data_IF_035115026361
#
_entry.id   IF_035115026361
#
_cell.length_a   1.000
_cell.length_b   1.000
_cell.length_c   1.000
_cell.angle_alpha   90.00
_cell.angle_beta   90.00
_cell.angle_gamma   90.00
#
_symmetry.space_group_name_H-M   'P 1'
#
loop_
_entity.id
_entity.type
_entity.pdbx_description
1 polymer ?
#
# COMPACT_ATOMS: atom_id res chain seq x y z
N UNK A 1 7.58 5.25 -16.00
CA UNK A 1 6.85 4.45 -17.02
C UNK A 1 5.82 5.15 -17.04
N UNK A 2 4.97 5.66 -17.54
CA UNK A 2 3.58 6.56 -17.53
C UNK A 2 2.84 5.36 -17.48
N UNK A 3 1.42 4.89 -16.46
CA UNK A 3 1.31 3.73 -16.13
C UNK A 3 -0.65 4.43 -17.03
N UNK A 4 -1.17 3.71 -17.97
CA UNK A 4 -2.46 4.58 -19.06
C UNK A 4 -3.09 3.25 -18.71
N UNK A 5 -4.26 3.56 -18.66
CA UNK A 5 -5.54 2.34 -17.99
C UNK A 5 -6.30 2.84 -19.03
N UNK A 6 -6.87 1.75 -19.65
CA UNK A 6 -7.91 2.06 -20.62
C UNK A 6 -9.28 1.68 -19.58
N UNK A 7 -10.49 2.90 -19.37
CA UNK A 7 -11.52 2.70 -18.56
C UNK A 7 -12.92 2.66 -19.41
N UNK A 8 -12.72 3.59 -20.32
CA UNK A 8 -13.81 3.50 -21.34
C UNK A 8 -13.76 3.32 -22.78
N UNK A 9 -14.79 3.05 -23.72
CA UNK A 9 -14.55 3.12 -24.69
C UNK A 9 -15.92 3.29 -25.68
N UNK A 10 -16.29 4.38 -26.44
CA UNK A 10 -17.17 4.87 -27.46
C UNK A 10 -17.66 3.99 -28.27
N UNK A 11 -19.58 3.22 -28.71
CA UNK A 11 -19.50 2.82 -29.94
C UNK A 11 -19.03 3.07 -30.89
N UNK A 12 -18.69 4.80 -31.54
CA UNK A 12 -17.87 5.19 -32.18
C UNK A 12 -16.32 4.09 -32.53
N UNK A 13 -15.90 4.14 -31.36
CA UNK A 13 -14.39 3.57 -31.70
C UNK A 13 -13.49 4.34 -31.01
N UNK A 14 -14.14 5.40 -30.21
CA UNK A 14 -13.31 5.71 -29.24
C UNK A 14 -12.54 5.64 -28.55
N UNK A 15 -11.47 5.84 -27.44
CA UNK A 15 -10.95 5.37 -26.15
C UNK A 15 -10.45 6.48 -25.79
N UNK A 16 -10.88 5.92 -24.44
CA UNK A 16 -10.42 6.72 -23.01
C UNK A 16 -9.42 6.47 -21.99
N UNK A 17 -8.04 6.55 -21.98
CA UNK A 17 -7.03 6.43 -20.95
C UNK A 17 -6.92 6.70 -19.57
N UNK A 18 -6.69 6.90 -18.61
CA UNK A 18 -6.56 7.27 -17.47
C UNK A 18 -4.56 7.34 -17.54
N UNK A 19 -4.02 8.55 -17.80
CA UNK A 19 -2.45 8.07 -17.03
C UNK A 19 -2.13 8.66 -15.57
N UNK A 20 -1.75 8.16 -14.90
CA UNK A 20 -0.83 8.56 -13.78
C UNK A 20 0.35 8.75 -13.88
N UNK A 21 1.39 9.69 -13.26
CA UNK A 21 2.66 10.09 -13.15
C UNK A 21 2.70 9.23 -11.89
N UNK A 22 3.96 8.57 -12.04
CA UNK A 22 4.46 7.68 -10.65
C UNK A 22 5.22 9.10 -9.58
N UNK A 23 5.35 9.79 -10.01
CA UNK A 23 5.89 11.20 -8.99
C UNK A 23 4.93 12.03 -8.63
N UNK A 24 3.41 12.21 -9.08
CA UNK A 24 2.66 12.83 -8.31
C UNK A 24 1.22 12.43 -8.80
N UNK A 25 0.18 12.65 -8.11
CA UNK A 25 -1.04 11.68 -8.08
C UNK A 25 -1.40 12.35 -8.60
N UNK A 26 -1.23 12.92 -9.72
CA UNK A 26 -1.92 14.04 -10.54
C UNK A 26 -2.15 13.08 -12.00
N UNK A 27 -3.35 12.70 -12.28
CA UNK A 27 -3.95 11.42 -12.85
C UNK A 27 -4.77 12.90 -14.78
N UNK A 28 -4.74 12.40 -15.51
CA UNK A 28 -4.60 12.90 -17.04
C UNK A 28 -5.99 11.75 -17.28
N UNK A 29 -6.80 12.38 -18.19
CA UNK A 29 -7.56 11.61 -19.15
C UNK A 29 -6.79 11.70 -20.51
N UNK A 30 -6.83 11.10 -21.26
CA UNK A 30 -6.15 11.02 -22.63
C UNK A 30 -7.42 10.31 -23.82
N UNK A 31 -7.88 10.65 -24.48
CA UNK A 31 -8.79 10.53 -25.02
C UNK A 31 -8.51 10.24 -26.71
N UNK A 32 -8.27 9.25 -27.38
CA UNK A 32 -7.81 8.70 -28.18
C UNK A 32 -9.20 9.05 -29.34
N UNK A 33 -9.30 9.53 -30.29
CA UNK A 33 -9.97 9.03 -31.24
C UNK A 33 -10.01 8.17 -32.40
N UNK A 34 -11.19 7.35 -32.97
CA UNK A 34 -10.99 6.31 -33.67
C UNK A 34 -10.13 6.90 -35.01
N UNK A 35 -9.67 5.82 -35.75
CA UNK A 35 -9.09 6.57 -37.10
C UNK A 35 -9.80 6.76 -38.09
N UNK A 36 -10.85 6.35 -38.19
CA UNK A 36 -11.65 7.37 -39.01
C UNK A 36 -12.25 8.94 -38.83
N UNK A 37 -11.90 9.37 -37.62
CA UNK A 37 -11.88 10.56 -37.11
C UNK A 37 -10.45 11.35 -37.12
N UNK A 38 -9.50 10.74 -37.84
CA UNK A 38 -8.23 10.85 -37.86
C UNK A 38 -7.26 10.92 -37.04
N UNK A 39 -7.87 9.65 -35.70
CA UNK A 39 -6.91 9.24 -34.82
C UNK A 39 -6.15 10.67 -33.99
N UNK A 40 -7.18 11.38 -33.53
CA UNK A 40 -6.50 12.69 -32.36
C UNK A 40 -6.42 12.63 -30.92
N UNK A 41 -5.32 11.97 -30.64
CA UNK A 41 -5.27 11.99 -28.99
C UNK A 41 -5.30 13.35 -28.43
N UNK A 42 -6.44 13.09 -27.62
CA UNK A 42 -6.46 14.74 -26.55
C UNK A 42 -6.12 14.49 -25.15
N UNK A 43 -5.30 14.92 -24.97
CA UNK A 43 -5.06 14.94 -23.46
C UNK A 43 -5.38 15.99 -22.15
N UNK A 44 -6.24 15.59 -21.17
CA UNK A 44 -6.93 16.85 -20.40
C UNK A 44 -6.74 15.98 -19.25
N UNK A 45 -6.98 17.25 -18.01
CA UNK A 45 -6.64 16.79 -16.36
C UNK A 45 -8.59 16.44 -16.15
N UNK A 46 -8.02 15.40 -15.14
CA UNK A 46 -9.34 14.18 -14.45
C UNK A 46 -10.60 15.71 -14.22
N UNK A 47 -10.19 16.40 -13.47
CA UNK A 47 -11.04 17.72 -12.90
C UNK A 47 -11.32 18.42 -14.18
N UNK A 48 -11.12 18.58 -15.43
CA UNK A 48 -11.15 19.48 -16.59
C UNK A 48 -12.44 18.28 -17.23
N UNK A 49 -12.16 16.97 -17.12
CA UNK A 49 -12.85 15.99 -18.08
C UNK A 49 -14.24 16.21 -17.16
N UNK A 50 -14.39 15.93 -15.79
CA UNK A 50 -15.71 16.07 -15.09
C UNK A 50 -16.26 17.14 -15.10
N UNK A 51 -16.05 18.40 -15.19
CA UNK A 51 -16.56 19.47 -15.04
C UNK A 51 -16.83 19.68 -16.79
N UNK A 52 -16.24 18.76 -17.41
CA UNK A 52 -16.93 19.28 -19.35
C UNK A 52 -18.67 18.38 -19.31
N UNK A 53 -19.25 19.53 -20.19
CA UNK A 53 -20.73 18.67 -20.09
C UNK A 53 -20.50 18.78 -21.86
N UNK A 54 -21.71 17.87 -22.46
CA UNK A 54 -22.43 17.08 -21.52
C UNK A 54 -21.91 15.93 -20.78
N UNK A 55 -22.39 15.44 -19.74
CA UNK A 55 -21.76 14.66 -18.91
C UNK A 55 -22.25 13.32 -19.53
N UNK A 56 -21.88 12.57 -19.91
CA UNK A 56 -21.96 11.17 -20.47
C UNK A 56 -21.58 9.79 -19.64
N UNK A 57 -21.79 8.48 -20.11
CA UNK A 57 -21.40 7.23 -19.46
C UNK A 57 -19.56 7.10 -19.34
N UNK A 58 -19.16 8.10 -20.16
CA UNK A 58 -17.80 8.22 -19.91
C UNK A 58 -17.26 8.29 -18.73
N UNK A 59 -18.01 9.41 -18.06
CA UNK A 59 -17.96 9.99 -16.85
C UNK A 59 -17.81 9.36 -15.72
N UNK A 60 -19.20 8.21 -15.21
CA UNK A 60 -19.67 7.48 -14.84
C UNK A 60 -18.43 6.35 -14.53
N UNK A 61 -17.97 5.93 -15.82
CA UNK A 61 -16.88 5.01 -15.65
C UNK A 61 -15.15 5.31 -15.34
N UNK A 62 -15.14 6.81 -15.76
CA UNK A 62 -14.12 7.80 -14.60
C UNK A 62 -14.23 7.92 -13.43
N UNK A 63 -15.35 8.02 -12.96
CA UNK A 63 -15.45 8.11 -11.39
C UNK A 63 -15.50 6.80 -10.65
N UNK A 64 -15.97 5.47 -11.12
CA UNK A 64 -15.59 4.27 -11.16
C UNK A 64 -14.11 3.93 -11.11
N UNK A 65 -13.57 4.41 -11.89
CA UNK A 65 -12.06 4.18 -12.14
C UNK A 65 -11.56 4.87 -11.55
N UNK A 66 -11.67 5.99 -11.05
CA UNK A 66 -10.99 6.92 -9.78
C UNK A 66 -11.20 6.25 -8.45
N UNK A 67 -12.78 5.70 -8.25
CA UNK A 67 -12.89 4.98 -7.37
C UNK A 67 -12.30 3.66 -7.11
N UNK A 68 -11.70 2.96 -8.12
CA UNK A 68 -11.25 1.85 -7.79
C UNK A 68 -9.52 1.71 -7.58
N UNK A 69 -8.90 2.86 -7.64
CA UNK A 69 -8.07 3.60 -7.74
C UNK A 69 -8.20 3.80 -6.39
N UNK A 70 -8.72 5.07 -5.66
CA UNK A 70 -8.89 5.44 -4.65
C UNK A 70 -9.18 4.29 -3.17
N UNK A 71 -10.03 3.38 -3.58
CA UNK A 71 -10.66 2.07 -3.18
C UNK A 71 -9.24 1.52 -2.69
N UNK A 72 -9.02 1.04 -1.25
CA UNK A 72 -8.26 0.35 -1.00
C UNK A 72 -8.81 -1.15 -1.01
N UNK A 73 -8.31 -1.97 -2.82
CA UNK A 73 -9.07 -3.14 -2.97
C UNK A 73 -9.19 -3.59 -1.67
N UNK A 74 -9.61 -4.05 -0.70
CA UNK A 74 -10.48 -4.91 0.42
C UNK A 74 -10.51 -6.12 0.39
N UNK A 75 -9.25 -7.27 0.24
CA UNK A 75 -9.14 -8.20 0.98
C UNK A 75 -7.78 -8.74 0.46
N UNK A 76 -6.08 -8.35 1.11
CA UNK A 76 -5.78 -9.10 1.96
C UNK A 76 -5.04 -8.05 2.97
N UNK A 77 -4.71 -8.28 3.93
CA UNK A 77 -4.95 -7.26 4.99
C UNK A 77 -3.03 -6.97 5.19
N UNK A 78 -3.35 -5.36 5.41
CA UNK A 78 -1.95 -4.44 6.02
C UNK A 78 -1.36 -3.89 5.09
N UNK A 79 -1.77 -2.08 4.81
CA UNK A 79 -0.58 -1.27 5.02
C UNK A 79 -0.76 0.31 5.34
N UNK A 80 -1.40 -0.23 6.32
CA UNK A 80 -1.27 0.97 7.01
C UNK A 80 -0.08 1.37 7.78
N UNK A 81 0.68 2.14 7.48
CA UNK A 81 2.31 2.57 7.44
C UNK A 81 2.76 1.66 8.44
N UNK A 82 3.47 0.34 8.39
CA UNK A 82 4.26 -0.48 9.30
C UNK A 82 5.34 0.13 9.48
N UNK A 83 5.13 0.96 10.51
CA UNK A 83 6.47 0.90 11.39
C UNK A 83 7.60 -0.01 10.77
N UNK A 84 9.15 0.41 10.66
CA UNK A 84 9.76 -0.72 10.07
C UNK A 84 10.02 -1.71 11.29
N UNK A 85 9.49 -0.89 12.95
CA UNK A 85 9.58 -2.09 14.15
C UNK A 85 8.42 -3.04 14.00
N UNK A 86 7.36 -2.61 13.21
CA UNK A 86 6.28 -3.16 13.40
C UNK A 86 6.45 -4.37 12.37
N UNK A 87 6.75 -4.39 11.18
CA UNK A 87 7.25 -5.03 10.17
C UNK A 87 8.72 -6.15 10.67
N UNK A 88 9.33 -5.82 11.43
CA UNK A 88 10.36 -6.89 11.90
C UNK A 88 9.80 -8.07 13.12
N UNK A 89 8.54 -7.24 14.10
CA UNK A 89 7.97 -8.41 15.08
C UNK A 89 7.39 -9.21 14.37
N UNK A 90 6.66 -8.73 13.49
CA UNK A 90 5.44 -9.60 12.22
C UNK A 90 6.19 -10.62 12.08
N UNK A 91 7.40 -10.24 10.99
CA UNK A 91 8.66 -11.70 11.01
C UNK A 91 8.94 -12.53 11.66
N UNK A 92 9.37 -11.71 12.80
CA UNK A 92 9.94 -12.15 13.71
C UNK A 92 9.10 -13.58 14.35
N UNK A 93 7.64 -13.15 14.28
CA UNK A 93 6.61 -14.22 15.16
C UNK A 93 6.55 -15.19 14.01
N UNK A 94 6.15 -14.78 12.59
CA UNK A 94 6.41 -15.70 11.47
C UNK A 94 7.52 -16.77 11.57
N UNK A 95 8.76 -16.67 11.84
CA UNK A 95 9.90 -17.38 12.00
C UNK A 95 9.26 -18.53 13.34
N UNK A 96 8.17 -18.15 13.65
CA UNK A 96 8.15 -18.82 14.96
C UNK A 96 8.28 -18.58 16.65
N UNK A 97 9.19 -17.17 16.64
CA UNK A 97 9.75 -16.22 17.33
C UNK A 97 8.93 -16.36 18.35
N UNK A 98 9.35 -16.77 19.87
CA UNK A 98 8.79 -17.37 20.93
C UNK A 98 9.45 -16.36 22.45
N UNK A 99 10.02 -15.20 21.63
CA UNK A 99 10.63 -14.17 22.55
C UNK A 99 9.37 -13.12 22.92
N UNK A 100 9.16 -12.82 24.36
CA UNK A 100 7.79 -12.33 24.64
C UNK A 100 8.72 -10.72 25.55
N UNK A 101 7.65 -9.63 25.34
CA UNK A 101 8.13 -8.17 26.04
C UNK A 101 7.13 -8.56 27.42
N UNK A 102 8.31 -8.16 27.92
CA UNK A 102 8.51 -8.51 29.67
C UNK A 102 7.93 -6.71 29.91
N UNK A 103 6.48 -6.20 30.31
CA UNK A 103 6.44 -5.08 30.32
C UNK A 103 5.80 -5.14 31.73
N UNK A 104 7.25 -4.27 32.29
CA UNK A 104 6.71 -3.86 33.76
C UNK A 104 6.79 -2.48 33.42
N UNK A 105 6.16 -1.83 34.73
CA UNK A 105 5.45 -0.69 34.53
C UNK A 105 6.40 0.58 34.38
N UNK A 106 7.79 0.23 34.26
CA UNK A 106 8.78 1.58 33.37
C UNK A 106 9.99 0.66 32.57
N UNK A 107 10.35 -0.49 32.30
CA UNK A 107 10.99 -1.15 31.72
C UNK A 107 10.33 -2.49 30.77
N UNK A 108 11.07 -2.10 29.73
CA UNK A 108 10.88 -3.21 28.37
C UNK A 108 12.54 -4.08 28.14
N UNK A 109 12.19 -5.54 28.94
CA UNK A 109 13.23 -6.30 28.48
C UNK A 109 12.48 -7.82 28.07
N UNK A 110 13.13 -7.86 26.66
CA UNK A 110 13.16 -9.18 26.53
C UNK A 110 13.84 -10.07 26.74
N UNK A 111 13.34 -11.54 27.63
CA UNK A 111 13.70 -12.40 27.63
C UNK A 111 12.80 -13.66 27.13
N UNK A 112 14.15 -14.44 26.53
CA UNK A 112 13.79 -15.71 25.90
C UNK A 112 13.11 -17.08 26.91
N UNK A 113 12.09 -17.20 26.26
CA UNK A 113 11.13 -17.98 27.67
C UNK A 113 10.93 -19.45 27.17
N UNK A 114 11.59 -19.49 25.82
CA UNK A 114 11.17 -21.02 25.43
C UNK A 114 11.86 -21.21 24.44
N UNK A 115 12.72 -22.83 23.64
CA UNK A 115 13.43 -23.11 22.59
C UNK A 115 12.57 -22.52 21.75
N UNK A 116 13.32 -21.04 20.69
CA UNK A 116 12.84 -20.61 19.57
C UNK A 116 13.49 -21.41 18.30
N UNK A 117 12.92 -21.68 17.66
CA UNK A 117 13.64 -22.62 15.85
C UNK A 117 14.59 -20.98 15.75
N UNK A 118 16.16 -21.94 15.01
CA UNK A 118 16.98 -21.02 15.00
C UNK A 118 16.89 -20.38 14.22
N UNK A 119 15.86 -20.08 13.09
CA UNK A 119 15.69 -18.98 11.71
C UNK A 119 15.18 -17.92 12.54
N UNK A 120 14.11 -17.69 13.88
CA UNK A 120 13.73 -16.44 14.97
C UNK A 120 14.83 -16.32 15.11
N UNK A 121 15.84 -16.89 16.01
CA UNK A 121 16.84 -16.81 16.83
C UNK A 121 18.07 -16.01 15.66
N UNK A 122 18.15 -16.74 14.86
CA UNK A 122 19.33 -15.66 13.57
C UNK A 122 18.59 -14.41 13.26
N UNK A 123 17.17 -14.37 13.00
CA UNK A 123 16.72 -13.22 12.15
C UNK A 123 17.15 -12.22 13.65
N UNK A 124 16.55 -12.41 14.58
CA UNK A 124 16.44 -11.09 15.94
C UNK A 124 18.53 -10.62 16.00
N UNK A 125 19.09 -11.56 16.14
CA UNK A 125 20.80 -11.78 16.08
C UNK A 125 20.71 -10.54 14.96
N UNK A 126 20.50 -10.78 13.82
CA UNK A 126 20.86 -10.07 12.63
C UNK A 126 20.35 -8.75 12.53
N UNK A 127 18.96 -9.10 12.54
CA UNK A 127 17.67 -7.80 12.42
C UNK A 127 17.78 -6.89 13.75
N UNK A 128 17.79 -7.45 15.13
CA UNK A 128 17.13 -6.73 15.62
C UNK A 128 18.03 -6.18 16.94
N UNK A 129 19.29 -7.32 17.26
CA UNK A 129 20.24 -7.57 18.35
C UNK A 129 21.14 -5.67 17.62
N UNK A 130 21.80 -5.57 16.29
CA UNK A 130 22.13 -4.44 16.18
C UNK A 130 21.53 -3.29 15.80
N UNK A 131 20.75 -2.82 16.23
CA UNK A 131 19.54 -1.55 15.72
C UNK A 131 19.53 -0.89 17.05
N UNK A 132 19.91 0.75 17.41
CA UNK A 132 19.58 1.52 18.34
C UNK A 132 18.45 1.21 19.38
N UNK A 133 18.34 0.95 20.23
CA UNK A 133 17.63 0.67 21.60
C UNK A 133 16.52 1.29 21.38
N UNK A 134 16.49 2.49 21.02
CA UNK A 134 15.21 3.00 20.65
C UNK A 134 14.02 1.97 20.20
N UNK A 135 14.68 1.81 18.64
CA UNK A 135 13.98 1.20 17.23
C UNK A 135 14.13 -0.31 17.97
N UNK A 136 14.64 -1.03 18.57
CA UNK A 136 14.70 -2.47 19.76
C UNK A 136 13.32 -2.22 20.41
N UNK A 137 13.28 -1.19 21.42
CA UNK A 137 12.42 -0.98 22.34
C UNK A 137 10.77 -0.84 21.55
N UNK A 138 10.58 -0.33 20.24
CA UNK A 138 9.61 -0.31 19.78
C UNK A 138 9.31 -1.77 18.40
N UNK A 139 10.36 -2.45 17.81
CA UNK A 139 9.92 -3.86 17.89
C UNK A 139 9.63 -4.86 19.02
N UNK A 140 10.02 -4.71 20.20
CA UNK A 140 9.81 -5.10 21.36
C UNK A 140 8.15 -5.19 22.32
N UNK A 141 7.95 -3.92 21.48
CA UNK A 141 6.25 -3.48 21.47
C UNK A 141 5.58 -3.94 21.25
N UNK A 142 5.34 -4.49 19.76
CA UNK A 142 4.94 -5.40 18.99
C UNK A 142 5.38 -6.65 19.24
N UNK A 143 5.45 -7.29 19.93
CA UNK A 143 5.73 -8.69 20.62
C UNK A 143 3.86 -8.78 21.43
N UNK A 144 3.72 -10.08 21.48
CA UNK A 144 3.19 -10.29 22.64
C UNK A 144 3.94 -10.17 24.00
N UNK A 145 3.02 -9.08 24.76
CA UNK A 145 3.35 -9.00 26.16
C UNK A 145 2.27 -10.02 26.78
N UNK A 146 3.68 -10.31 27.85
CA UNK A 146 2.18 -10.98 29.25
C UNK A 146 2.62 -10.48 30.22
N UNK A 147 1.32 -9.66 30.42
CA UNK A 147 0.75 -9.58 32.01
C UNK A 147 0.89 -10.68 32.59
N UNK A 148 1.35 -11.02 33.31
CA UNK A 148 1.12 -11.49 35.29
C UNK A 148 0.00 -11.13 35.38
N UNK A 149 -1.05 -12.18 35.36
CA UNK A 149 -2.16 -12.53 36.03
C UNK A 149 -1.91 -13.50 37.09
#
# INVERSE_FOLDING_TARGET
>A
MHNLKEFATSSNGDRWFLGRNEQSSAAFVLHRGNPASGGHETRSTVDSFLAQEPRGPQHDRLAAVLAAIEAPETADGGEEEKTPSLKLAEEYLRLGGKRRAKVDDNIVNTRLWEDEPKEASEFWDIKVEPMEEKQRREVELHLPSISDD
#
